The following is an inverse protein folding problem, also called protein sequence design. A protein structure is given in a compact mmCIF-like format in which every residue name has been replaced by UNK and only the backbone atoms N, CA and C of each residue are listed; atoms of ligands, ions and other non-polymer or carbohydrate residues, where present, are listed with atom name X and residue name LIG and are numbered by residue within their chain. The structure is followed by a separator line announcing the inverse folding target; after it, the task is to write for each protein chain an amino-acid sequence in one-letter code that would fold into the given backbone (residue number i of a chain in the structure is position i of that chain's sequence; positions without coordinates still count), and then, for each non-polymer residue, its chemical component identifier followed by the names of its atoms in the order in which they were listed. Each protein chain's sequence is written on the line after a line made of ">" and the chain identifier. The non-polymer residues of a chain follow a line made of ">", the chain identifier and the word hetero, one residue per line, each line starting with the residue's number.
data_IF_968170269443
#
_entry.id   IF_968170269443
#
_cell.length_a   1.000
_cell.length_b   1.000
_cell.length_c   1.000
_cell.angle_alpha   90.00
_cell.angle_beta   90.00
_cell.angle_gamma   90.00
#
_symmetry.space_group_name_H-M   'P 1'
#
loop_
_entity.id
_entity.type
_entity.pdbx_description
1 polymer ?
#
# COMPACT_ATOMS: atom_id res chain seq x y z
N UNK A 1 32.03 -15.69 -31.79
CA UNK A 1 31.02 -14.61 -31.16
C UNK A 1 31.15 -14.31 -29.51
N UNK A 2 31.94 -13.20 -29.43
CA UNK A 2 32.32 -13.02 -27.74
C UNK A 2 31.85 -11.39 -27.47
N UNK A 3 30.99 -10.94 -26.81
CA UNK A 3 30.92 -9.89 -26.35
C UNK A 3 31.89 -9.21 -25.27
N UNK A 4 32.21 -8.80 -24.90
CA UNK A 4 32.34 -7.89 -23.56
C UNK A 4 31.76 -6.60 -23.24
N UNK A 5 31.11 -6.98 -22.06
CA UNK A 5 30.45 -5.71 -21.32
C UNK A 5 31.34 -5.22 -20.91
N UNK A 6 31.98 -3.42 -20.76
CA UNK A 6 32.58 -3.00 -20.24
C UNK A 6 32.46 -2.12 -19.25
N UNK A 7 32.22 -2.62 -17.87
CA UNK A 7 31.93 -2.04 -16.73
C UNK A 7 32.91 -0.32 -16.29
N UNK A 8 32.07 0.42 -16.27
CA UNK A 8 32.94 2.20 -16.20
C UNK A 8 32.43 2.69 -14.40
N UNK A 9 33.21 2.82 -13.67
CA UNK A 9 32.93 2.97 -12.24
C UNK A 9 33.65 4.18 -12.13
N UNK A 10 33.89 5.33 -10.88
CA UNK A 10 33.04 6.65 -10.54
C UNK A 10 34.39 7.60 -11.03
N UNK A 11 34.03 8.85 -11.26
CA UNK A 11 34.47 10.08 -11.08
C UNK A 11 34.06 10.92 -9.62
N UNK A 12 35.20 10.83 -8.60
CA UNK A 12 34.82 11.88 -8.01
C UNK A 12 35.55 12.92 -8.52
N UNK A 13 35.60 14.34 -8.47
CA UNK A 13 36.27 15.39 -8.40
C UNK A 13 35.93 16.48 -6.99
N UNK A 14 37.03 16.45 -6.22
CA UNK A 14 37.23 17.93 -5.61
C UNK A 14 37.22 18.97 -6.50
N UNK A 15 36.72 20.13 -5.64
CA UNK A 15 37.35 21.36 -6.13
C UNK A 15 37.88 22.33 -4.91
N UNK A 16 39.06 22.79 -4.59
CA UNK A 16 40.31 23.63 -3.80
C UNK A 16 39.80 25.02 -4.46
N UNK A 17 39.69 25.64 -3.76
CA UNK A 17 40.34 27.17 -4.00
C UNK A 17 39.14 28.18 -3.48
N UNK A 18 40.07 28.56 -2.77
CA UNK A 18 39.01 30.57 -2.56
C UNK A 18 39.66 31.53 -3.19
N UNK A 19 38.76 32.48 -3.58
CA UNK A 19 38.68 33.97 -3.71
C UNK A 19 38.25 34.66 -3.91
N UNK A 20 37.83 36.10 -3.23
CA UNK A 20 36.28 36.91 -2.45
C UNK A 20 35.29 37.29 -3.64
N UNK A 21 34.26 37.67 -2.88
CA UNK A 21 33.08 38.41 -3.21
C UNK A 21 32.31 38.84 -4.37
N UNK A 22 31.03 39.28 -4.40
CA UNK A 22 30.42 40.32 -3.75
C UNK A 22 28.91 39.80 -2.56
N UNK A 23 28.81 40.48 -1.80
CA UNK A 23 27.66 40.35 -1.00
C UNK A 23 26.24 40.78 -1.94
N UNK A 24 25.72 39.21 -2.32
CA UNK A 24 23.84 40.13 -2.75
C UNK A 24 23.35 39.79 -1.88
N UNK A 25 22.99 40.64 -1.34
CA UNK A 25 21.86 41.21 -0.39
C UNK A 25 20.41 41.26 -1.31
N UNK A 26 20.22 39.41 -1.08
CA UNK A 26 18.75 38.77 -1.49
C UNK A 26 18.00 38.63 -0.06
N UNK A 27 16.79 38.81 -0.24
CA UNK A 27 16.03 39.20 1.42
C UNK A 27 16.51 37.51 2.29
N UNK A 28 16.96 37.59 3.15
CA UNK A 28 17.00 36.68 4.19
C UNK A 28 15.18 36.23 4.52
N UNK A 29 14.61 35.49 4.06
CA UNK A 29 13.30 34.67 3.42
C UNK A 29 14.20 33.67 4.98
N UNK A 30 13.51 34.25 5.92
CA UNK A 30 14.04 33.42 7.44
C UNK A 30 13.45 32.42 7.18
N UNK A 31 13.42 31.03 7.13
CA UNK A 31 13.45 29.68 6.92
C UNK A 31 12.94 29.75 8.48
N UNK A 32 11.82 30.22 8.50
CA UNK A 32 10.77 29.58 9.94
C UNK A 32 11.33 28.46 10.34
N UNK A 33 12.19 28.36 11.49
CA UNK A 33 11.80 26.60 11.83
C UNK A 33 10.56 26.06 11.83
N UNK A 34 10.25 24.81 10.60
CA UNK A 34 9.28 24.64 10.57
C UNK A 34 8.94 23.54 11.68
N UNK A 35 8.08 23.05 11.92
CA UNK A 35 7.83 22.49 13.37
C UNK A 35 7.65 20.79 12.75
N UNK A 36 8.63 20.17 13.30
CA UNK A 36 8.39 18.41 12.32
C UNK A 36 8.18 17.84 13.17
N UNK A 37 6.72 17.23 13.06
CA UNK A 37 5.78 16.65 13.37
C UNK A 37 6.29 14.83 13.34
N UNK A 38 6.63 14.06 13.95
CA UNK A 38 6.85 12.48 13.77
C UNK A 38 5.79 11.84 13.59
N UNK A 39 5.24 10.56 12.77
CA UNK A 39 4.43 9.95 13.28
C UNK A 39 4.83 8.85 13.82
N UNK A 40 4.65 8.17 14.53
CA UNK A 40 4.55 7.09 15.39
C UNK A 40 4.29 5.80 14.60
N UNK A 41 5.57 4.62 15.10
CA UNK A 41 5.61 3.69 14.22
C UNK A 41 4.06 2.76 13.85
N UNK A 42 3.41 2.87 14.90
CA UNK A 42 1.91 2.52 15.25
C UNK A 42 1.26 3.06 14.57
N UNK A 43 1.00 4.25 14.24
CA UNK A 43 0.11 5.11 13.71
C UNK A 43 0.56 4.91 12.08
N UNK A 44 1.73 4.83 11.85
CA UNK A 44 2.38 4.52 10.33
C UNK A 44 1.58 2.60 10.02
N UNK A 45 1.71 1.86 10.89
CA UNK A 45 1.55 0.74 10.34
C UNK A 45 -0.17 0.18 10.49
N UNK A 46 -1.07 1.50 11.42
CA UNK A 46 -2.26 1.30 11.23
C UNK A 46 -2.70 2.12 9.61
N UNK A 47 -1.99 3.02 9.35
CA UNK A 47 -2.35 3.67 8.21
C UNK A 47 -2.17 2.61 6.81
N UNK A 48 -0.76 2.18 7.20
CA UNK A 48 -0.39 0.71 6.21
C UNK A 48 -1.87 -0.14 5.85
N UNK A 49 -2.29 -0.71 7.01
CA UNK A 49 -3.46 -1.50 7.27
C UNK A 49 -4.50 -1.54 6.74
N UNK A 50 -5.09 0.06 6.71
CA UNK A 50 -5.88 0.42 6.51
C UNK A 50 -6.13 0.29 5.16
N UNK A 51 -4.69 0.94 4.31
CA UNK A 51 -4.62 1.30 3.09
C UNK A 51 -4.68 0.13 2.21
N UNK A 52 -4.51 -1.18 2.98
CA UNK A 52 -4.80 -2.49 2.53
C UNK A 52 -5.81 -3.09 2.13
N UNK A 53 -6.24 -2.49 3.51
CA UNK A 53 -7.74 -3.01 3.43
C UNK A 53 -8.69 -2.17 2.45
N UNK A 54 -8.72 -1.04 2.46
CA UNK A 54 -9.59 -0.63 1.10
C UNK A 54 -8.54 -0.60 -0.63
N UNK A 55 -7.79 -1.70 -0.49
CA UNK A 55 -7.14 -2.18 -2.03
C UNK A 55 -8.14 -3.67 -2.08
N UNK A 56 -8.78 -3.94 -1.04
CA UNK A 56 -9.35 -5.14 -1.48
C UNK A 56 -10.68 -4.77 -2.09
N UNK A 57 -11.32 -5.31 -3.43
CA UNK A 57 -12.18 -4.84 -3.79
C UNK A 57 -13.56 -5.57 -3.13
N UNK A 58 -14.51 -5.11 -2.84
CA UNK A 58 -16.05 -5.14 -2.42
C UNK A 58 -16.26 -6.56 -2.89
N UNK A 59 -15.84 -6.68 -4.00
CA UNK A 59 -16.85 -7.99 -5.09
C UNK A 59 -15.32 -8.43 -5.69
N UNK A 60 -15.25 -9.55 -5.23
CA UNK A 60 -14.17 -10.21 -5.91
C UNK A 60 -14.87 -11.08 -7.63
N UNK A 61 -14.73 -10.07 -8.40
CA UNK A 61 -15.50 -10.60 -9.71
C UNK A 61 -14.92 -11.89 -10.73
N UNK A 62 -13.70 -12.39 -10.16
CA UNK A 62 -13.72 -14.07 -10.71
C UNK A 62 -14.06 -14.79 -9.80
N UNK A 63 -14.64 -15.12 -8.90
CA UNK A 63 -15.15 -15.93 -8.14
C UNK A 63 -16.84 -15.87 -8.79
N UNK A 64 -17.03 -14.71 -8.83
CA UNK A 64 -18.48 -14.56 -9.63
C UNK A 64 -18.67 -15.04 -10.71
N UNK A 65 -17.71 -14.57 -11.68
CA UNK A 65 -17.70 -15.66 -12.84
C UNK A 65 -17.45 -16.79 -13.19
N UNK A 66 -16.84 -17.29 -11.71
CA UNK A 66 -16.93 -18.80 -11.89
C UNK A 66 -17.75 -19.71 -11.26
N UNK A 67 -18.42 -19.15 -10.27
CA UNK A 67 -19.87 -19.73 -9.93
C UNK A 67 -20.65 -19.40 -11.14
N UNK A 68 -20.94 -18.01 -11.37
CA UNK A 68 -21.77 -18.18 -12.58
C UNK A 68 -21.83 -18.86 -13.84
N UNK A 69 -20.73 -19.49 -14.36
CA UNK A 69 -20.30 -20.56 -15.46
C UNK A 69 -20.76 -21.92 -14.27
N UNK A 70 -20.45 -22.32 -14.06
CA UNK A 70 -20.81 -23.52 -12.84
C UNK A 70 -22.73 -23.76 -12.70
N UNK A 71 -23.43 -22.63 -12.63
CA UNK A 71 -24.63 -22.21 -12.75
C UNK A 71 -25.08 -22.75 -14.41
N UNK A 72 -24.69 -21.91 -14.94
CA UNK A 72 -25.21 -22.35 -16.38
C UNK A 72 -24.55 -23.64 -17.12
N UNK A 73 -23.76 -24.00 -16.51
CA UNK A 73 -23.69 -25.54 -16.72
C UNK A 73 -24.84 -27.07 -16.41
N UNK A 74 -25.62 -26.13 -15.05
CA UNK A 74 -26.00 -26.97 -14.40
C UNK A 74 -25.04 -27.96 -13.66
N UNK A 75 -23.75 -27.17 -13.16
CA UNK A 75 -23.30 -28.08 -12.00
C UNK A 75 -23.38 -27.23 -10.78
N UNK A 76 -23.80 -26.79 -10.34
CA UNK A 76 -23.83 -25.73 -9.27
C UNK A 76 -24.86 -26.11 -7.97
N UNK A 77 -23.92 -27.21 -7.32
CA UNK A 77 -24.89 -27.92 -6.14
C UNK A 77 -24.23 -27.13 -4.70
N UNK A 78 -24.84 -26.01 -3.88
CA UNK A 78 -23.91 -25.79 -3.07
C UNK A 78 -24.61 -26.61 -1.96
N UNK A 79 -23.99 -26.98 -0.70
CA UNK A 79 -23.83 -28.20 0.57
C UNK A 79 -25.08 -27.24 1.49
N UNK A 80 -26.20 -28.27 1.41
CA UNK A 80 -27.13 -27.70 2.29
C UNK A 80 -27.11 -27.61 3.78
N UNK A 81 -25.93 -28.08 4.39
CA UNK A 81 -25.26 -27.63 5.28
C UNK A 81 -24.97 -26.44 6.14
N UNK A 82 -23.74 -26.05 4.59
CA UNK A 82 -23.04 -25.02 4.73
C UNK A 82 -24.17 -23.57 4.73
N UNK A 83 -24.88 -23.97 3.45
CA UNK A 83 -26.48 -23.00 3.82
C UNK A 83 -27.27 -22.64 4.84
N UNK A 84 -27.56 -23.93 5.56
CA UNK A 84 -28.38 -23.47 6.87
C UNK A 84 -27.14 -23.24 7.86
N UNK A 85 -26.02 -23.02 7.89
CA UNK A 85 -24.96 -22.77 8.97
C UNK A 85 -25.33 -20.82 8.87
N UNK A 86 -24.37 -20.61 7.05
CA UNK A 86 -24.59 -19.41 7.00
C UNK A 86 -25.52 -18.35 7.37
N UNK A 87 -27.39 -19.20 7.31
CA UNK A 87 -28.62 -18.51 7.65
C UNK A 87 -28.83 -17.87 9.24
N UNK A 88 -28.37 -19.63 10.06
CA UNK A 88 -28.28 -19.39 11.67
C UNK A 88 -27.41 -18.31 12.24
N UNK A 89 -25.73 -17.97 11.18
CA UNK A 89 -25.27 -17.23 11.58
C UNK A 89 -25.73 -15.57 11.41
N UNK A 90 -25.74 -15.83 10.23
CA UNK A 90 -26.92 -13.96 9.87
C UNK A 90 -28.00 -13.95 11.08
N UNK A 91 -28.70 -14.62 11.15
CA UNK A 91 -30.08 -14.54 12.00
C UNK A 91 -29.91 -14.58 13.32
N UNK A 92 -28.61 -15.41 13.68
CA UNK A 92 -28.94 -15.38 15.43
C UNK A 92 -27.74 -14.19 15.92
N UNK A 93 -28.41 -13.42 16.58
CA UNK A 93 -27.64 -12.47 17.39
C UNK A 93 -26.22 -12.82 18.54
N UNK A 94 -25.24 -11.92 18.02
CA UNK A 94 -24.02 -12.66 18.97
C UNK A 94 -24.11 -12.28 20.38
N UNK A 95 -24.04 -13.68 20.87
CA UNK A 95 -24.47 -13.99 22.38
C UNK A 95 -23.97 -13.14 22.98
N UNK A 96 -24.31 -11.98 23.72
CA UNK A 96 -23.56 -11.18 24.35
C UNK A 96 -23.41 -12.08 26.10
N UNK A 97 -22.39 -12.51 26.43
CA UNK A 97 -21.90 -12.80 27.61
C UNK A 97 -22.05 -11.65 28.35
N UNK A 98 -22.18 -11.75 29.74
CA UNK A 98 -22.51 -11.30 30.87
C UNK A 98 -20.79 -10.25 31.42
#
# INVERSE_FOLDING_TARGET
>A
MRVSIKTGAPAASQNVGGAPQPASTGPVGATVPADAFSVSNGAHFIAVARARLDAIPDVRQEKVEAIRARIDADAYSPDGEAVADGLVREHTPARQEP
#
